data_IF_856234360246
#
_entry.id   IF_856234360246
#
_cell.length_a   1.000
_cell.length_b   1.000
_cell.length_c   1.000
_cell.angle_alpha   90.00
_cell.angle_beta   90.00
_cell.angle_gamma   90.00
#
_symmetry.space_group_name_H-M   'P 1'
#
loop_
_entity.id
_entity.type
_entity.pdbx_description
1 polymer ?
#
# COMPACT_ATOMS: atom_id res chain seq x y z
N UNK A 1 22.21 1.85 12.11
CA UNK A 1 20.70 2.01 12.04
C UNK A 1 20.15 1.43 10.98
N UNK A 2 19.02 0.35 10.62
CA UNK A 2 18.38 0.23 9.45
C UNK A 2 17.47 1.10 9.46
N UNK A 3 17.65 1.96 8.00
CA UNK A 3 16.50 2.21 7.90
C UNK A 3 15.04 1.68 7.41
N UNK A 4 13.72 1.47 8.35
CA UNK A 4 12.85 1.16 8.09
C UNK A 4 12.58 1.35 6.92
N UNK A 5 11.63 0.07 6.20
CA UNK A 5 11.60 0.55 4.48
C UNK A 5 10.03 1.81 5.02
N UNK A 6 8.83 1.48 6.03
CA UNK A 6 8.54 2.53 6.23
C UNK A 6 8.62 3.70 6.20
N UNK A 7 9.84 4.25 6.98
CA UNK A 7 10.04 5.44 6.89
C UNK A 7 10.64 5.90 5.43
N UNK A 8 11.39 5.36 4.76
CA UNK A 8 11.51 5.53 3.70
C UNK A 8 10.75 5.91 2.84
N UNK A 9 9.27 5.27 2.54
CA UNK A 9 8.09 5.59 2.14
C UNK A 9 7.71 6.87 2.66
N UNK A 10 7.82 7.16 3.82
CA UNK A 10 6.98 8.13 4.57
C UNK A 10 7.67 9.74 3.90
N UNK A 11 8.78 9.46 4.15
CA UNK A 11 10.39 10.86 3.71
C UNK A 11 9.60 11.19 1.98
N UNK A 12 9.37 10.29 1.32
CA UNK A 12 9.37 10.24 0.13
C UNK A 12 7.78 10.54 -0.04
N UNK A 13 6.79 10.52 0.67
CA UNK A 13 5.70 11.16 0.58
C UNK A 13 5.77 12.27 1.08
N UNK A 14 5.92 12.66 1.86
CA UNK A 14 6.26 14.10 2.24
C UNK A 14 6.78 15.31 1.09
N UNK A 15 7.80 14.47 0.48
CA UNK A 15 7.84 15.84 -0.33
C UNK A 15 6.45 16.03 -1.52
N UNK A 16 5.91 14.93 -1.40
CA UNK A 16 4.80 14.62 -2.64
C UNK A 16 3.36 15.22 -2.32
N UNK A 17 2.78 15.07 -0.85
CA UNK A 17 1.84 15.26 -0.44
C UNK A 17 1.70 16.51 0.59
N UNK A 18 1.24 17.57 0.07
CA UNK A 18 0.83 18.98 0.89
C UNK A 18 0.23 18.76 1.73
N UNK A 19 -0.19 19.30 3.35
CA UNK A 19 -0.72 19.24 4.38
C UNK A 19 -1.07 17.77 4.89
N UNK A 20 0.01 16.65 4.73
CA UNK A 20 0.15 15.38 5.02
C UNK A 20 -0.69 15.23 6.49
N UNK A 21 -1.61 14.24 6.49
CA UNK A 21 -1.88 13.83 8.06
C UNK A 21 -1.33 12.83 8.36
N UNK A 22 0.19 12.81 9.49
CA UNK A 22 1.24 11.93 9.31
C UNK A 22 0.70 10.80 10.23
N UNK A 23 -0.82 10.63 11.25
CA UNK A 23 -1.36 9.76 11.92
C UNK A 23 -1.67 8.52 10.41
N UNK A 24 -2.50 9.07 9.80
CA UNK A 24 -2.91 8.58 8.61
C UNK A 24 -2.33 8.11 7.40
N UNK A 25 -1.44 8.52 7.30
CA UNK A 25 -0.37 7.96 6.29
C UNK A 25 0.48 7.05 7.01
N UNK A 26 0.90 7.11 8.20
CA UNK A 26 1.28 6.17 8.54
C UNK A 26 0.62 4.58 8.99
N UNK A 27 -0.54 4.84 9.21
CA UNK A 27 -1.36 4.01 9.24
C UNK A 27 -1.51 3.33 7.75
N UNK A 28 -1.91 3.94 7.14
CA UNK A 28 -2.28 3.38 5.66
C UNK A 28 -1.05 2.66 5.11
N UNK A 29 0.10 3.40 5.67
CA UNK A 29 1.97 2.59 5.01
C UNK A 29 1.62 1.48 5.58
N UNK A 30 1.68 1.25 6.68
CA UNK A 30 1.37 -0.17 7.61
C UNK A 30 0.63 -1.05 7.13
N UNK A 31 -0.47 -0.76 7.20
CA UNK A 31 -1.60 -1.45 5.98
C UNK A 31 -1.47 -2.12 4.87
N UNK A 32 -0.68 -1.11 3.90
CA UNK A 32 -0.58 -1.24 2.56
C UNK A 32 0.79 -1.93 2.31
N UNK A 33 1.47 -2.48 3.47
CA UNK A 33 2.47 -3.15 3.61
C UNK A 33 2.36 -4.19 3.87
N UNK A 34 1.55 -4.67 4.74
CA UNK A 34 0.74 -5.96 5.38
C UNK A 34 0.22 -6.45 4.03
N UNK A 35 -0.94 -5.81 3.27
CA UNK A 35 -1.65 -6.76 2.35
C UNK A 35 -0.73 -6.80 1.09
N UNK A 36 0.69 -5.77 0.89
CA UNK A 36 1.47 -6.03 0.02
C UNK A 36 2.04 -7.55 -0.18
N UNK A 37 2.50 -8.00 1.67
CA UNK A 37 3.20 -9.02 1.88
C UNK A 37 2.67 -10.17 1.61
N UNK A 38 0.66 -10.23 2.32
CA UNK A 38 0.50 -10.95 1.76
C UNK A 38 -0.01 -11.52 0.16
N UNK A 39 -0.17 -10.32 -0.39
CA UNK A 39 -0.26 -10.39 -1.83
C UNK A 39 0.78 -11.36 -2.89
N UNK A 40 1.60 -11.21 -2.32
CA UNK A 40 3.11 -11.88 -2.65
C UNK A 40 3.57 -13.04 -1.84
N UNK A 41 2.38 -13.36 -0.84
CA UNK A 41 3.10 -14.68 0.07
C UNK A 41 3.84 -14.61 0.83
N UNK A 42 4.69 -13.65 1.26
CA UNK A 42 5.33 -13.20 2.31
C UNK A 42 5.10 -13.52 3.54
N UNK A 43 5.61 -14.09 4.70
CA UNK A 43 5.24 -14.43 5.82
C UNK A 43 6.13 -13.30 6.96
N UNK A 44 5.28 -13.13 7.87
CA UNK A 44 5.70 -12.49 8.92
C UNK A 44 7.37 -12.87 9.10
N UNK A 45 8.20 -11.69 9.00
CA UNK A 45 9.57 -11.66 9.67
C UNK A 45 10.23 -12.10 8.24
N UNK A 46 9.64 -11.81 6.86
CA UNK A 46 10.51 -11.87 5.34
C UNK A 46 10.20 -10.44 4.99
N UNK A 47 11.61 -9.90 4.92
CA UNK A 47 12.02 -9.06 4.57
C UNK A 47 11.06 -7.99 2.96
N UNK A 48 10.25 -7.33 2.71
CA UNK A 48 9.68 -7.13 1.95
C UNK A 48 10.55 -6.99 0.86
N UNK A 49 10.72 -7.00 -0.73
CA UNK A 49 12.03 -6.53 -1.58
C UNK A 49 11.94 -4.98 -1.89
N UNK A 50 13.06 -4.46 -2.04
CA UNK A 50 13.26 -3.10 -2.43
C UNK A 50 12.55 -2.90 -3.54
N UNK A 51 12.22 -3.49 -4.89
CA UNK A 51 11.44 -3.22 -5.71
C UNK A 51 9.54 -3.23 -5.15
N UNK A 52 9.06 -3.59 -4.18
CA UNK A 52 7.94 -3.31 -3.68
C UNK A 52 7.66 -2.14 -2.71
N UNK A 53 8.81 -1.67 -2.74
CA UNK A 53 9.06 -0.34 -2.03
C UNK A 53 8.42 1.28 -2.75
N UNK A 54 8.84 0.95 -4.08
CA UNK A 54 7.77 2.01 -5.20
C UNK A 54 6.11 1.39 -5.24
N UNK A 55 6.28 0.07 -5.36
CA UNK A 55 4.65 -0.43 -5.45
C UNK A 55 3.42 0.18 -4.34
N UNK A 56 4.44 0.09 -3.00
CA UNK A 56 3.68 0.42 -1.37
C UNK A 56 3.70 2.17 -1.79
N UNK A 57 4.33 2.82 -1.88
CA UNK A 57 4.32 4.16 -2.56
C UNK A 57 3.35 4.68 -3.59
N UNK A 58 3.19 4.29 -4.47
CA UNK A 58 2.20 4.52 -5.42
C UNK A 58 0.91 3.83 -4.74
N UNK A 59 0.67 2.72 -3.97
CA UNK A 59 -0.86 2.19 -3.46
C UNK A 59 -1.04 3.22 -2.41
N UNK A 60 -0.36 3.71 -1.55
CA UNK A 60 -0.03 4.62 -0.52
C UNK A 60 -0.99 5.96 -1.15
N UNK A 61 -0.40 6.58 -1.99
CA UNK A 61 -1.22 7.74 -2.62
C UNK A 61 -2.11 7.36 -3.19
N UNK A 62 -3.03 6.61 -3.69
CA UNK A 62 -3.70 6.14 -4.49
C UNK A 62 -4.78 6.26 -3.08
N UNK A 63 -4.45 5.26 -2.09
CA UNK A 63 -5.83 5.36 -1.12
C UNK A 63 -5.87 6.84 -0.18
N UNK A 64 -4.18 7.61 0.22
CA UNK A 64 -4.87 8.62 0.71
C UNK A 64 -5.29 9.71 -0.08
N UNK A 65 -5.20 9.44 -1.46
CA UNK A 65 -6.29 10.40 -2.33
C UNK A 65 -7.43 10.45 -2.54
N UNK A 66 -7.85 8.88 -1.93
CA UNK A 66 -9.10 8.51 -2.22
C UNK A 66 -10.50 8.67 -0.90
N UNK A 67 -9.44 8.42 -0.03
CA UNK A 67 -10.03 8.98 1.28
C UNK A 67 -9.83 10.39 1.35
N UNK A 68 -9.29 11.28 1.03
CA UNK A 68 -9.64 12.76 1.11
C UNK A 68 -11.01 13.07 0.00
N UNK A 69 -10.83 12.05 -0.85
CA UNK A 69 -11.69 12.74 -1.92
C UNK A 69 -13.37 12.37 -1.50
N UNK A 70 -13.39 11.17 -0.46
CA UNK A 70 -15.16 11.19 -0.07
C UNK A 70 -15.51 12.06 -0.01
N UNK A 71 -15.06 13.28 0.29
CA UNK A 71 -16.22 14.57 1.35
C UNK A 71 -16.11 15.53 0.00
N UNK A 72 -15.98 14.80 -1.31
CA UNK A 72 -16.02 15.62 -2.65
C UNK A 72 -17.01 15.18 -3.37
N UNK A 73 -17.16 13.39 -3.61
CA UNK A 73 -18.38 12.57 -3.87
C UNK A 73 -18.55 11.96 -3.04
N UNK A 74 -20.22 12.25 -2.89
CA UNK A 74 -21.07 11.90 -2.13
C UNK A 74 -22.14 11.38 -3.46
N UNK A 75 -21.23 10.05 -3.45
CA UNK A 75 -22.39 9.14 -4.61
C UNK A 75 -22.25 7.56 -3.66
N UNK A 76 -23.06 6.98 -3.08
CA UNK A 76 -23.18 5.69 -2.22
C UNK A 76 -22.23 4.57 -3.12
N UNK A 77 -21.43 4.22 -1.79
CA UNK A 77 -20.96 3.17 -2.76
C UNK A 77 -20.25 2.33 -1.35
N UNK A 78 -21.42 2.10 -0.52
CA UNK A 78 -21.95 0.94 0.53
C UNK A 78 -21.54 -0.16 0.99
N UNK A 79 -20.84 -0.36 2.02
CA UNK A 79 -21.04 -1.68 2.81
C UNK A 79 -20.77 -2.93 2.34
N UNK A 80 -19.67 -2.85 1.18
CA UNK A 80 -18.44 -3.63 0.72
C UNK A 80 -17.27 -3.79 2.06
N UNK A 81 -17.11 -4.85 2.57
CA UNK A 81 -15.41 -5.18 2.86
C UNK A 81 -14.54 -5.23 2.07
N UNK A 82 -14.08 -4.22 1.28
CA UNK A 82 -13.15 -4.06 -0.03
C UNK A 82 -12.04 -4.97 0.37
N UNK A 83 -12.02 -5.76 -0.09
CA UNK A 83 -10.56 -6.37 -0.69
C UNK A 83 -10.20 -5.79 -1.50
N UNK A 84 -8.96 -4.43 -0.70
CA UNK A 84 -8.46 -3.57 -1.38
C UNK A 84 -7.47 -3.80 -2.91
N UNK A 85 -7.05 -5.04 -2.63
CA UNK A 85 -6.62 -6.13 -3.52
C UNK A 85 -7.35 -5.72 -5.07
N UNK A 86 -9.03 -5.32 -4.93
CA UNK A 86 -9.73 -5.17 -6.65
C UNK A 86 -9.30 -4.45 -7.34
N UNK A 87 -9.10 -2.95 -6.07
CA UNK A 87 -8.90 -1.98 -6.49
C UNK A 87 -7.37 -1.28 -7.38
N UNK A 88 -6.58 -2.23 -7.05
CA UNK A 88 -5.02 -2.46 -7.34
C UNK A 88 -5.15 -1.85 -9.50
N UNK A 89 -4.57 -0.71 -9.63
CA UNK A 89 -4.53 -0.49 -11.14
C UNK A 89 -4.19 -1.79 -11.61
N UNK A 90 -4.26 -2.22 -12.81
CA UNK A 90 -3.61 -3.27 -13.54
C UNK A 90 -2.16 -3.19 -13.82
N UNK A 91 -1.82 -2.47 -14.05
CA UNK A 91 0.01 -2.25 -14.42
C UNK A 91 1.01 -2.19 -12.68
N UNK A 92 0.10 -1.71 -11.24
CA UNK A 92 0.82 -2.07 -10.29
C UNK A 92 0.36 -3.73 -10.06
N UNK A 93 -0.59 -4.29 -10.42
CA UNK A 93 -0.93 -5.85 -10.06
C UNK A 93 0.14 -6.47 -11.04
N UNK A 94 0.54 -6.18 -12.41
CA UNK A 94 1.61 -6.59 -12.92
C UNK A 94 2.99 -6.78 -11.94
N UNK A 95 3.48 -5.66 -11.63
CA UNK A 95 4.46 -5.40 -11.40
C UNK A 95 4.33 -6.14 -9.77
N UNK A 96 3.63 -5.92 -9.08
CA UNK A 96 3.49 -7.19 -7.94
C UNK A 96 3.66 -9.01 -8.17
N UNK A 97 3.20 -9.13 -9.39
CA UNK A 97 3.06 -10.91 -9.37
C UNK A 97 4.27 -10.83 -10.18
N UNK A 98 5.62 -9.92 -10.04
CA UNK A 98 6.61 -10.47 -10.15
C UNK A 98 7.94 -11.16 -8.93
N UNK A 99 6.93 -10.46 -7.66
CA UNK A 99 7.75 -10.57 -6.56
C UNK A 99 6.31 -11.76 -6.11
N UNK A 100 5.61 -12.22 -6.24
CA UNK A 100 4.55 -13.24 -5.83
C UNK A 100 5.57 -14.85 -5.84
N UNK A 101 5.93 -15.02 -4.50
CA UNK A 101 6.53 -16.41 -4.32
C UNK A 101 5.30 -17.79 -4.23
N UNK A 102 5.37 -19.14 -4.65
CA UNK A 102 4.63 -19.86 -4.71
C UNK A 102 4.08 -20.21 -3.41
N UNK A 103 2.63 -20.11 -3.52
CA UNK A 103 2.08 -20.75 -2.27
C UNK A 103 3.28 -21.91 -1.57
N UNK A 104 3.61 -21.61 -0.20
CA UNK A 104 4.31 -22.75 0.34
C UNK A 104 3.23 -23.82 0.35
N UNK A 105 3.24 -24.81 -0.55
CA UNK A 105 1.66 -26.18 -0.15
C UNK A 105 2.20 -26.88 1.07
N UNK A 106 1.39 -27.16 2.03
CA UNK A 106 1.49 -27.91 3.20
C UNK A 106 1.86 -29.39 2.47
#
# INVERSE_FOLDING_TARGET
MVINIEQRILESLRLRINNINESLINDLIKDTVEEVKEYINFSEGDLMPLGCESIVKDLVVIKYNKQGSEGLQSESYGGISQSYLDDIPKDIKRRLNRYRKLPRGY
#
